data_IF_306546457322
#
_entry.id   IF_306546457322
#
_cell.length_a   1.000
_cell.length_b   1.000
_cell.length_c   1.000
_cell.angle_alpha   90.00
_cell.angle_beta   90.00
_cell.angle_gamma   90.00
#
_symmetry.space_group_name_H-M   'P 1'
#
loop_
_entity.id
_entity.type
_entity.pdbx_description
1 polymer ?
#
# COMPACT_ATOMS: atom_id res chain seq x y z
N UNK A 1 1.60 -8.98 10.55
CA UNK A 1 1.97 -9.61 8.97
C UNK A 1 3.01 -10.73 9.99
N UNK A 2 3.68 -11.76 9.12
CA UNK A 2 4.68 -12.91 9.70
C UNK A 2 5.32 -13.06 9.05
N UNK A 3 7.14 -12.47 8.85
CA UNK A 3 7.97 -13.04 7.82
C UNK A 3 8.13 -14.23 8.27
N UNK A 4 9.07 -15.36 7.51
CA UNK A 4 9.27 -16.64 7.33
C UNK A 4 10.46 -16.83 8.27
N UNK A 5 10.84 -17.87 8.62
CA UNK A 5 11.63 -18.15 9.46
C UNK A 5 12.86 -17.88 9.00
N UNK A 6 13.62 -17.40 9.47
CA UNK A 6 15.42 -16.66 9.15
C UNK A 6 15.01 -15.48 8.64
N UNK A 7 13.79 -14.83 8.36
CA UNK A 7 13.97 -13.44 7.53
C UNK A 7 13.58 -12.60 8.74
N UNK A 8 14.51 -11.17 8.86
CA UNK A 8 14.17 -9.96 9.89
C UNK A 8 12.64 -9.63 9.92
N UNK A 9 12.22 -8.55 10.82
CA UNK A 9 11.02 -8.17 10.43
C UNK A 9 11.08 -6.76 9.99
N UNK A 10 11.83 -6.15 10.63
CA UNK A 10 11.75 -4.99 9.57
C UNK A 10 12.07 -4.49 8.01
N UNK A 11 13.62 -5.48 7.58
CA UNK A 11 13.43 -5.99 6.24
C UNK A 11 12.64 -6.53 5.84
N UNK A 12 12.35 -7.48 6.28
CA UNK A 12 10.03 -8.06 5.43
C UNK A 12 9.85 -6.63 5.38
N UNK A 13 9.48 -5.95 6.13
CA UNK A 13 8.15 -4.76 6.58
C UNK A 13 8.82 -3.65 5.35
N UNK A 14 10.07 -3.55 4.99
CA UNK A 14 10.74 -2.60 4.20
C UNK A 14 10.58 -3.30 2.97
N UNK A 15 11.20 -4.65 2.65
CA UNK A 15 10.54 -5.43 1.24
C UNK A 15 9.20 -5.32 0.97
N UNK A 16 8.47 -5.38 2.02
CA UNK A 16 6.60 -5.01 1.30
C UNK A 16 6.22 -3.87 0.91
N UNK A 17 6.85 -2.83 1.43
CA UNK A 17 6.66 -1.46 1.43
C UNK A 17 6.92 -0.92 -0.14
N UNK A 18 8.56 -1.72 -0.51
CA UNK A 18 9.10 -1.35 -2.20
C UNK A 18 8.01 -2.29 -2.73
N UNK A 19 8.03 -3.83 -2.70
CA UNK A 19 6.87 -4.60 -3.74
C UNK A 19 5.50 -4.21 -3.65
N UNK A 20 4.90 -3.05 -2.88
CA UNK A 20 3.67 -2.63 -2.84
C UNK A 20 3.91 -0.77 -3.28
N UNK A 21 5.18 -0.39 -3.68
CA UNK A 21 5.22 1.06 -4.28
C UNK A 21 5.68 1.27 -5.60
N UNK A 22 7.49 1.16 -5.08
CA UNK A 22 8.19 2.08 -6.26
C UNK A 22 8.87 0.88 -6.61
N UNK A 23 9.31 0.28 -5.85
CA UNK A 23 10.69 -0.73 -5.79
C UNK A 23 10.61 -2.39 -6.22
N UNK A 24 11.72 -3.15 -6.07
CA UNK A 24 11.58 -4.48 -6.43
C UNK A 24 12.18 -5.44 -4.97
N UNK A 25 13.05 -6.54 -5.49
CA UNK A 25 13.54 -7.02 -4.59
C UNK A 25 15.16 -6.79 -4.77
N UNK A 26 15.48 -6.06 -5.95
CA UNK A 26 16.90 -5.86 -6.48
C UNK A 26 16.68 -4.38 -6.58
N UNK A 27 18.28 -3.54 -6.08
CA UNK A 27 17.96 -1.97 -6.62
C UNK A 27 18.55 -1.86 -8.30
N UNK A 28 17.07 -0.77 -8.99
CA UNK A 28 17.61 -0.64 -10.54
C UNK A 28 18.19 0.80 -10.88
N UNK A 29 18.83 0.81 -11.71
CA UNK A 29 19.86 2.30 -11.83
C UNK A 29 19.11 3.18 -12.87
N UNK A 30 17.43 2.82 -12.85
CA UNK A 30 16.78 3.47 -13.27
C UNK A 30 16.03 4.82 -11.72
N UNK A 31 16.20 4.09 -11.09
CA UNK A 31 15.65 4.91 -9.62
C UNK A 31 16.48 6.40 -9.66
N UNK A 32 15.47 7.11 -9.63
CA UNK A 32 15.51 8.61 -9.23
C UNK A 32 15.25 9.22 -8.73
N UNK A 33 15.60 10.48 -7.76
CA UNK A 33 15.28 10.98 -6.49
C UNK A 33 13.23 11.27 -6.22
N UNK A 34 12.85 11.45 -7.59
CA UNK A 34 11.47 11.65 -7.70
C UNK A 34 10.76 10.80 -7.03
N UNK A 35 11.36 9.27 -7.61
CA UNK A 35 10.65 8.39 -7.83
C UNK A 35 10.69 8.09 -6.41
N UNK A 36 12.03 7.75 -5.48
CA UNK A 36 12.23 7.87 -3.93
C UNK A 36 11.26 8.51 -3.05
N UNK A 37 11.01 9.76 -3.73
CA UNK A 37 9.97 10.86 -2.88
C UNK A 37 8.58 10.45 -2.77
N UNK A 38 8.01 9.29 -3.75
CA UNK A 38 6.99 8.68 -4.02
C UNK A 38 6.95 7.39 -3.26
N UNK A 39 8.03 6.94 -2.71
CA UNK A 39 8.30 5.68 -1.86
C UNK A 39 6.92 5.36 -0.88
N UNK A 40 6.58 4.19 -0.83
CA UNK A 40 5.59 3.83 0.51
C UNK A 40 6.73 3.70 1.73
N UNK A 41 6.22 3.70 2.86
CA UNK A 41 7.09 3.96 3.55
C UNK A 41 6.43 3.24 5.07
N UNK A 42 7.29 2.47 5.79
CA UNK A 42 6.90 1.36 7.17
C UNK A 42 7.06 2.73 7.74
N UNK A 43 6.29 3.01 8.79
CA UNK A 43 6.37 4.28 10.27
C UNK A 43 6.34 3.28 11.13
N UNK A 44 5.73 2.49 11.18
CA UNK A 44 5.31 1.79 12.67
C UNK A 44 5.20 0.43 12.58
N UNK A 45 6.57 -0.57 13.29
CA UNK A 45 6.42 -1.84 13.59
C UNK A 45 6.06 -2.32 15.18
N UNK A 46 5.74 -3.34 15.27
CA UNK A 46 4.82 -4.09 16.22
C UNK A 46 5.70 -5.82 16.12
N UNK A 47 6.70 -6.15 16.42
CA UNK A 47 7.36 -7.66 15.91
C UNK A 47 6.18 -9.13 16.96
N UNK A 48 6.37 -8.19 18.26
CA UNK A 48 5.53 -9.17 19.01
C UNK A 48 3.67 -9.11 19.23
N UNK A 49 3.75 -8.29 18.54
CA UNK A 49 1.75 -8.22 17.60
C UNK A 49 1.44 -8.83 16.55
N UNK A 50 2.97 -8.87 16.06
CA UNK A 50 2.94 -8.80 14.18
C UNK A 50 2.10 -7.69 13.53
N UNK A 51 2.22 -6.47 13.98
CA UNK A 51 1.67 -5.41 13.86
C UNK A 51 2.70 -4.21 12.23
N UNK A 52 2.12 -3.96 11.74
CA UNK A 52 3.07 -2.95 10.88
C UNK A 52 2.17 -2.14 10.18
N UNK A 53 2.24 -0.64 9.70
CA UNK A 53 1.75 -0.18 9.43
C UNK A 53 2.90 0.71 8.42
N UNK A 54 1.87 1.08 7.19
CA UNK A 54 2.75 1.62 6.22
C UNK A 54 1.71 3.49 5.48
N UNK A 55 2.73 4.25 4.91
CA UNK A 55 2.09 5.49 4.56
C UNK A 55 2.45 5.39 3.34
N UNK A 56 1.30 5.40 2.61
CA UNK A 56 1.26 5.94 0.97
C UNK A 56 1.08 6.76 0.36
N UNK A 57 2.13 7.32 -0.47
CA UNK A 57 2.03 8.72 -1.19
C UNK A 57 0.73 8.97 -2.16
N UNK A 58 -0.01 9.55 -1.95
CA UNK A 58 -1.70 9.22 -2.50
C UNK A 58 -0.84 9.35 -4.25
N UNK A 59 0.02 9.99 -4.59
CA UNK A 59 0.65 10.23 -6.04
C UNK A 59 0.67 9.01 -7.07
N UNK A 60 0.50 7.53 -6.06
CA UNK A 60 0.95 6.54 -6.41
C UNK A 60 -0.10 6.13 -7.14
N UNK A 61 -1.62 6.13 -6.56
CA UNK A 61 -2.84 5.20 -6.87
C UNK A 61 -3.49 6.13 -8.11
N UNK A 62 -3.83 5.38 -9.07
CA UNK A 62 -3.96 5.96 -10.18
C UNK A 62 -5.23 6.47 -10.48
N UNK A 63 -5.58 7.27 -11.63
CA UNK A 63 -7.08 8.24 -11.98
C UNK A 63 -7.49 7.77 -13.12
N UNK A 64 -9.04 7.63 -13.02
CA UNK A 64 -9.51 7.92 -14.88
C UNK A 64 -9.25 8.88 -15.24
N UNK A 65 -8.92 8.75 -16.51
CA UNK A 65 -8.01 10.05 -17.65
C UNK A 65 -10.00 10.40 -17.78
N UNK A 66 -10.81 9.86 -17.75
CA UNK A 66 -11.79 10.82 -18.04
C UNK A 66 -12.24 11.66 -17.21
N UNK A 67 -12.15 11.58 -15.59
CA UNK A 67 -12.95 12.63 -14.86
C UNK A 67 -11.94 12.48 -13.62
N UNK A 68 -10.68 12.24 -13.68
CA UNK A 68 -10.02 12.23 -12.41
C UNK A 68 -10.15 11.57 -11.51
N UNK A 69 -11.21 11.06 -11.04
CA UNK A 69 -11.44 10.13 -10.32
C UNK A 69 -10.71 8.88 -9.46
N UNK A 70 -10.33 8.83 -8.26
CA UNK A 70 -9.75 7.63 -7.55
C UNK A 70 -10.73 6.34 -7.87
N UNK A 71 -9.49 5.40 -8.28
CA UNK A 71 -10.23 3.80 -8.53
C UNK A 71 -10.19 2.92 -7.11
N UNK A 72 -10.41 2.17 -6.32
CA UNK A 72 -10.32 0.92 -5.27
C UNK A 72 -9.52 -0.24 -5.89
N UNK A 73 -9.29 -0.14 -6.93
CA UNK A 73 -9.10 -1.13 -8.08
C UNK A 73 -7.42 -0.98 -7.78
N UNK A 74 -6.82 0.27 -8.26
CA UNK A 74 -5.28 0.75 -8.04
C UNK A 74 -4.91 1.03 -6.39
N UNK A 75 -5.89 1.60 -5.60
CA UNK A 75 -5.65 1.31 -3.56
C UNK A 75 -5.37 -0.24 -3.59
N UNK A 76 -6.55 -1.46 -3.87
CA UNK A 76 -6.04 -2.71 -3.76
C UNK A 76 -4.81 -3.44 -4.47
N UNK A 77 -4.55 -2.82 -5.55
CA UNK A 77 -2.84 -3.68 -6.59
C UNK A 77 -2.06 -3.17 -5.95
N UNK A 78 -1.94 -1.94 -4.70
CA UNK A 78 -0.50 -1.49 -4.60
C UNK A 78 -0.84 -1.95 -2.89
N UNK A 79 -1.84 -1.68 -2.53
CA UNK A 79 -1.89 -2.40 -0.64
C UNK A 79 -1.70 -4.22 -0.47
N UNK A 80 -2.63 -4.71 -1.23
CA UNK A 80 -2.68 -5.92 -1.73
C UNK A 80 -2.43 -7.18 -2.75
N UNK A 81 -2.02 -6.82 -3.35
CA UNK A 81 -1.35 -6.81 -4.80
C UNK A 81 -0.40 -8.04 -4.65
N UNK A 82 0.73 -7.91 -5.36
CA UNK A 82 1.66 -8.62 -5.40
C UNK A 82 1.92 -9.07 -4.19
N UNK A 83 2.29 -8.33 -3.18
CA UNK A 83 2.87 -8.13 -1.46
C UNK A 83 2.30 -9.82 -1.18
N UNK A 84 1.35 -9.99 -1.94
CA UNK A 84 0.67 -11.06 -0.97
C UNK A 84 1.60 -12.79 -1.65
N UNK A 85 1.91 -12.47 -2.42
CA UNK A 85 2.76 -13.69 -3.21
C UNK A 85 4.65 -13.70 -2.66
N UNK A 86 4.83 -12.80 -1.62
CA UNK A 86 6.07 -12.43 -1.06
C UNK A 86 6.68 -13.89 -0.61
N UNK A 87 7.98 -14.08 -1.28
CA UNK A 87 8.39 -15.82 -0.65
C UNK A 87 8.82 -15.57 0.37
N UNK A 88 8.99 -14.40 1.11
CA UNK A 88 9.67 -14.24 2.16
C UNK A 88 8.19 -13.32 3.21
N UNK A 89 7.18 -13.60 3.40
CA UNK A 89 6.38 -13.77 3.89
C UNK A 89 6.05 -15.19 4.65
N UNK A 90 5.34 -15.43 5.82
CA UNK A 90 4.53 -16.19 6.08
C UNK A 90 3.31 -16.23 5.43
N UNK A 91 2.49 -14.78 6.13
CA UNK A 91 1.32 -13.98 5.86
C UNK A 91 1.27 -12.42 6.07
N UNK A 92 0.55 -12.01 5.27
CA UNK A 92 -0.12 -10.50 5.79
C UNK A 92 -1.37 -10.47 5.91
N UNK A 93 -2.09 -9.42 6.14
CA UNK A 93 -3.34 -9.31 6.02
C UNK A 93 -3.84 -7.54 6.64
N UNK A 94 -4.88 -7.22 5.83
CA UNK A 94 -4.81 -5.51 6.00
C UNK A 94 -6.13 -5.51 6.97
N UNK A 95 -6.06 -4.59 8.04
CA UNK A 95 -6.85 -5.00 9.41
C UNK A 95 -7.95 -3.32 8.88
N UNK A 96 -7.16 -2.62 8.63
CA UNK A 96 -7.71 -1.34 8.17
C UNK A 96 -6.79 -0.44 7.65
N UNK A 97 -7.09 0.72 6.82
CA UNK A 97 -6.97 1.67 5.92
C UNK A 97 -7.52 2.76 5.78
N UNK A 98 -6.59 3.94 6.16
CA UNK A 98 -7.13 5.30 5.98
C UNK A 98 -6.76 6.20 5.11
N UNK A 99 -8.18 6.92 4.50
CA UNK A 99 -7.63 7.37 3.64
C UNK A 99 -7.73 9.26 3.80
N UNK A 100 -6.96 10.17 3.36
CA UNK A 100 -6.88 11.18 3.70
C UNK A 100 -8.23 12.05 2.98
N UNK A 101 -8.85 13.33 3.48
CA UNK A 101 -9.85 13.88 2.85
C UNK A 101 -9.46 14.16 1.78
N UNK A 102 -8.64 14.57 1.38
CA UNK A 102 -8.64 15.26 -0.09
C UNK A 102 -8.73 13.83 -1.13
N UNK A 103 -7.84 12.62 -0.92
CA UNK A 103 -7.89 11.40 -1.58
C UNK A 103 -9.46 10.73 -1.56
N UNK A 104 -10.14 10.85 -0.26
CA UNK A 104 -11.56 10.34 -0.02
C UNK A 104 -12.27 10.80 -1.37
N UNK A 105 -12.17 12.12 -1.17
CA UNK A 105 -13.76 12.67 -1.74
C UNK A 105 -13.23 12.64 -3.48
N UNK A 106 -12.20 11.93 -3.91
CA UNK A 106 -12.00 11.36 -5.32
C UNK A 106 -12.98 10.05 -5.51
N UNK A 107 -13.37 9.39 -4.52
CA UNK A 107 -14.40 8.40 -4.54
C UNK A 107 -15.61 9.21 -4.90
N UNK A 108 -16.66 7.89 -5.85
CA UNK A 108 -18.02 8.33 -5.94
C UNK A 108 -18.78 8.16 -4.77
N UNK A 109 -18.51 7.28 -3.83
CA UNK A 109 -19.35 6.88 -2.51
C UNK A 109 -20.84 6.67 -2.75
N UNK A 110 -21.89 6.31 -2.10
CA UNK A 110 -22.93 6.19 -2.29
C UNK A 110 -24.09 7.18 -3.02
N UNK A 111 -24.45 6.57 -3.63
CA UNK A 111 -25.60 8.28 -4.39
C UNK A 111 -27.01 7.53 -4.24
N UNK A 112 -26.97 6.55 -2.88
CA UNK A 112 -28.66 6.53 -2.54
C UNK A 112 -28.03 5.56 -1.45
N UNK A 113 -28.78 6.56 -0.12
CA UNK A 113 -28.86 5.78 0.93
C UNK A 113 -30.05 5.19 1.61
N UNK A 114 -30.03 4.60 2.95
CA UNK A 114 -31.11 4.15 3.26
C UNK A 114 -32.39 5.09 4.23
N UNK A 115 -32.39 6.41 4.22
CA UNK A 115 -33.36 7.58 3.91
C UNK A 115 -33.76 7.48 2.92
N UNK A 116 -33.66 7.44 1.70
CA UNK A 116 -33.62 7.22 0.56
C UNK A 116 -35.00 6.42 0.08
N UNK A 117 -35.30 5.04 0.69
CA UNK A 117 -36.03 3.90 0.69
C UNK A 117 -37.36 4.12 1.42
#
# INVERSE_FOLDING_TARGET
MKPKAGYDYLATAAHFAAESSTGANVNVCTTDDFTKSVDALVYYIDPDNEEMKFAYPTLLADRNITDGRAMMCSVLTLSIGNNQGMGDFEYGKIYDIYFPPAYLRLFDGPNCNVVDM
#
